data_IF_469117274543
#
_entry.id   IF_469117274543
#
_cell.length_a   1.000
_cell.length_b   1.000
_cell.length_c   1.000
_cell.angle_alpha   90.00
_cell.angle_beta   90.00
_cell.angle_gamma   90.00
#
_symmetry.space_group_name_H-M   'P 1'
#
loop_
_entity.id
_entity.type
_entity.pdbx_description
1 polymer ?
#
# COMPACT_ATOMS: atom_id res chain seq x y z
N UNK A 1 35.69 -6.25 6.30
CA UNK A 1 35.26 -5.47 7.39
C UNK A 1 34.31 -5.42 8.55
N UNK A 2 34.12 -4.85 9.87
CA UNK A 2 33.56 -5.37 10.65
C UNK A 2 32.32 -4.41 10.45
N UNK A 3 31.12 -4.83 10.59
CA UNK A 3 30.07 -3.99 10.38
C UNK A 3 30.20 -2.62 11.65
N UNK A 4 29.73 -1.92 11.58
CA UNK A 4 29.89 -0.29 11.93
C UNK A 4 28.69 -0.49 13.20
N UNK A 5 28.66 0.15 14.57
CA UNK A 5 27.33 -0.08 15.87
C UNK A 5 26.82 1.53 15.15
N UNK A 6 25.56 1.08 15.50
CA UNK A 6 25.03 2.37 14.48
C UNK A 6 24.64 3.10 16.22
N UNK A 7 24.42 4.36 16.02
CA UNK A 7 24.31 4.96 17.27
C UNK A 7 22.31 5.42 17.18
N UNK A 8 22.66 5.71 18.26
CA UNK A 8 21.03 6.09 18.26
C UNK A 8 20.05 6.52 17.83
N UNK A 9 20.41 8.26 17.29
CA UNK A 9 19.84 9.09 15.96
C UNK A 9 19.39 7.87 15.34
N UNK A 10 20.80 7.03 14.39
CA UNK A 10 20.25 6.60 13.09
C UNK A 10 19.28 5.44 13.46
N UNK A 11 19.41 5.02 14.34
CA UNK A 11 18.26 3.76 15.06
C UNK A 11 16.64 4.01 15.04
N UNK A 12 16.68 5.62 15.48
CA UNK A 12 15.08 5.92 15.67
C UNK A 12 15.18 6.66 13.95
N UNK A 13 16.01 7.19 13.28
CA UNK A 13 15.45 7.49 12.35
C UNK A 13 15.25 6.70 11.19
N UNK A 14 15.93 5.31 11.08
CA UNK A 14 15.38 3.97 10.59
C UNK A 14 14.32 3.43 10.45
N UNK A 15 13.78 3.21 12.39
CA UNK A 15 12.50 3.06 12.69
C UNK A 15 11.27 4.29 12.44
N UNK A 16 11.63 5.45 12.21
CA UNK A 16 10.73 6.38 11.87
C UNK A 16 10.17 6.18 10.05
N UNK A 17 11.32 5.62 9.46
CA UNK A 17 11.39 5.60 8.08
C UNK A 17 10.54 3.99 7.68
N UNK A 18 11.04 3.00 8.27
CA UNK A 18 10.83 1.31 8.09
C UNK A 18 8.98 2.01 8.60
N UNK A 19 8.79 2.96 9.64
CA UNK A 19 7.23 2.66 10.17
C UNK A 19 6.35 3.87 9.09
N UNK A 20 7.18 4.87 8.48
CA UNK A 20 6.40 5.04 7.42
C UNK A 20 6.24 4.88 6.59
N UNK A 21 6.78 3.54 6.22
CA UNK A 21 6.80 3.11 4.54
C UNK A 21 5.54 2.17 5.04
N UNK A 22 5.72 1.50 6.05
CA UNK A 22 4.74 0.48 6.89
C UNK A 22 3.13 1.13 6.53
N UNK A 23 3.55 2.55 7.11
CA UNK A 23 1.95 3.21 6.98
C UNK A 23 1.21 3.25 5.55
N UNK A 24 2.29 3.86 4.82
CA UNK A 24 2.01 4.05 3.32
C UNK A 24 1.74 2.46 3.00
N UNK A 25 1.97 1.45 2.70
CA UNK A 25 1.62 0.51 2.64
C UNK A 25 0.10 -0.06 2.92
N UNK A 26 -0.18 0.00 4.48
CA UNK A 26 -1.67 -0.06 5.19
C UNK A 26 -2.49 1.11 4.16
N UNK A 27 -2.30 1.95 4.34
CA UNK A 27 -2.91 2.84 3.77
C UNK A 27 -3.41 2.77 2.31
N UNK A 28 -2.45 1.91 1.43
CA UNK A 28 -2.78 1.71 0.08
C UNK A 28 -3.29 0.41 -0.04
N UNK A 29 -3.30 -0.44 0.78
CA UNK A 29 -4.45 -1.86 0.81
C UNK A 29 -5.56 -1.54 1.92
N UNK A 30 -6.00 -0.66 2.43
CA UNK A 30 -7.43 0.25 2.62
C UNK A 30 -7.97 0.50 1.82
N UNK A 31 -7.03 1.72 0.81
CA UNK A 31 -7.83 2.54 -0.31
C UNK A 31 -7.90 1.22 -1.67
N UNK A 32 -7.08 0.50 -1.92
CA UNK A 32 -7.85 -0.66 -2.66
C UNK A 32 -8.74 -1.44 -2.20
N UNK A 33 -8.68 -1.85 -0.93
CA UNK A 33 -10.51 -2.70 -0.27
C UNK A 33 -11.72 -1.81 -0.47
N UNK A 34 -11.10 -0.44 0.18
CA UNK A 34 -12.45 0.08 -0.26
C UNK A 34 -12.87 0.50 -1.67
N UNK A 35 -12.15 0.94 -2.71
CA UNK A 35 -12.26 1.14 -4.11
C UNK A 35 -12.88 -0.49 -4.50
N UNK A 36 -12.43 -1.58 -4.51
CA UNK A 36 -12.85 -2.52 -5.08
C UNK A 36 -14.48 -2.71 -4.12
N UNK A 37 -14.43 -2.44 -2.92
CA UNK A 37 -16.35 -2.71 -2.75
C UNK A 37 -17.25 -1.55 -3.63
N UNK A 38 -16.42 -0.51 -3.63
CA UNK A 38 -17.68 0.69 -4.36
C UNK A 38 -17.92 0.29 -5.77
N UNK A 39 -16.57 -0.67 -6.48
CA UNK A 39 -16.78 -0.83 -8.16
C UNK A 39 -17.82 -1.94 -7.99
N UNK A 40 -17.87 -3.13 -6.93
CA UNK A 40 -19.18 -4.27 -6.98
C UNK A 40 -20.10 -3.20 -6.93
N UNK A 41 -20.39 -1.87 -6.00
CA UNK A 41 -21.61 -1.31 -5.81
C UNK A 41 -22.20 -0.80 -7.28
N UNK A 42 -21.11 0.17 -7.68
CA UNK A 42 -21.28 0.41 -9.21
C UNK A 42 -22.01 -0.17 -10.08
N UNK A 43 -21.19 -1.52 -10.25
CA UNK A 43 -21.65 -2.48 -11.26
C UNK A 43 -22.78 -3.25 -11.20
N UNK A 44 -23.06 -3.10 -9.49
CA UNK A 44 -24.45 -3.66 -9.41
C UNK A 44 -25.53 -2.88 -9.34
N UNK A 45 -25.42 -1.52 -9.33
CA UNK A 45 -26.27 -0.51 -9.76
C UNK A 45 -26.23 0.15 -11.42
N UNK A 46 -25.49 -0.29 -11.83
CA UNK A 46 -25.51 -0.42 -13.58
C UNK A 46 -26.40 -1.37 -14.01
N UNK A 47 -25.81 -2.61 -13.56
CA UNK A 47 -26.79 -3.66 -14.03
C UNK A 47 -28.19 -3.33 -13.37
N UNK A 48 -29.03 -2.76 -12.27
CA UNK A 48 -29.84 -2.30 -12.04
C UNK A 48 -30.51 -1.39 -12.74
N UNK A 49 -29.77 -0.37 -13.00
CA UNK A 49 -30.09 0.51 -14.27
C UNK A 49 -30.50 0.22 -15.58
N UNK A 50 -29.41 -0.50 -16.20
CA UNK A 50 -29.78 -1.05 -17.02
C UNK A 50 -31.15 -1.72 -17.32
N UNK A 51 -31.93 -3.04 -15.91
CA UNK A 51 -32.66 -3.90 -16.30
C UNK A 51 -34.11 -2.80 -16.35
N UNK A 52 -33.76 -1.51 -15.68
CA UNK A 52 -35.05 -0.44 -15.87
C UNK A 52 -34.66 0.20 -16.92
N UNK A 53 -34.04 -0.05 -17.58
CA UNK A 53 -33.89 1.37 -19.28
C UNK A 53 -33.18 2.29 -18.95
N UNK A 54 -32.95 2.71 -18.03
CA UNK A 54 -32.23 3.93 -17.57
C UNK A 54 -31.04 3.91 -17.83
N UNK A 55 -30.36 3.92 -19.10
CA UNK A 55 -29.64 3.66 -20.02
C UNK A 55 -28.38 5.08 -19.54
N UNK A 56 -28.66 6.22 -19.14
CA UNK A 56 -27.86 7.52 -18.82
C UNK A 56 -27.27 7.42 -17.51
N UNK A 57 -27.86 6.28 -16.86
CA UNK A 57 -27.38 6.48 -15.00
C UNK A 57 -26.69 5.03 -15.21
N UNK A 58 -26.74 4.30 -15.73
CA UNK A 58 -26.36 2.62 -16.03
C UNK A 58 -24.70 3.09 -16.58
N UNK A 59 -24.61 4.28 -17.33
CA UNK A 59 -23.49 4.36 -18.51
C UNK A 59 -22.75 5.45 -16.92
N UNK A 60 -23.07 6.10 -16.50
CA UNK A 60 -22.74 6.96 -15.05
C UNK A 60 -21.92 5.76 -14.13
N UNK A 61 -22.72 4.88 -13.49
CA UNK A 61 -22.07 3.51 -12.92
C UNK A 61 -20.91 3.31 -14.03
N UNK A 62 -20.99 2.47 -14.53
CA UNK A 62 -19.43 1.68 -15.37
C UNK A 62 -18.79 2.73 -15.51
N UNK A 63 -19.02 4.18 -16.04
CA UNK A 63 -17.54 5.06 -15.94
C UNK A 63 -17.00 5.16 -14.40
N UNK A 64 -18.20 5.13 -13.12
CA UNK A 64 -17.71 5.31 -11.96
C UNK A 64 -16.52 4.34 -11.54
N UNK A 65 -16.79 2.72 -12.20
CA UNK A 65 -16.50 1.37 -11.41
C UNK A 65 -15.27 1.78 -12.43
N UNK A 66 -15.39 2.19 -13.95
CA UNK A 66 -13.74 1.94 -14.70
C UNK A 66 -12.64 3.47 -14.32
N UNK A 67 -13.37 4.32 -13.70
CA UNK A 67 -11.98 5.33 -12.82
C UNK A 67 -11.72 5.09 -11.59
N UNK A 68 -12.55 4.22 -10.71
CA UNK A 68 -12.05 3.29 -9.35
C UNK A 68 -11.15 2.14 -10.30
N UNK A 69 -11.31 1.55 -10.62
CA UNK A 69 -10.36 0.58 -11.78
C UNK A 69 -8.71 1.19 -11.79
N UNK A 70 -8.92 2.33 -11.65
CA UNK A 70 -7.63 2.87 -12.56
C UNK A 70 -7.09 3.62 -11.31
N UNK A 71 -8.04 4.05 -10.02
CA UNK A 71 -7.08 4.36 -8.84
C UNK A 71 -7.22 2.89 -8.26
N UNK A 72 -7.24 1.84 -8.12
CA UNK A 72 -7.05 0.59 -7.70
C UNK A 72 -5.62 0.11 -8.62
N UNK A 73 -5.20 0.51 -9.73
CA UNK A 73 -4.06 -0.20 -10.34
C UNK A 73 -3.10 1.23 -9.39
N UNK A 74 -3.42 2.18 -9.47
CA UNK A 74 -2.37 3.28 -9.43
C UNK A 74 -1.85 2.80 -7.73
N UNK A 75 -2.84 2.29 -6.80
CA UNK A 75 -2.16 2.01 -5.25
C UNK A 75 -1.59 0.68 -5.33
N UNK A 76 -2.13 -0.24 -6.00
CA UNK A 76 -1.25 -1.15 -6.66
C UNK A 76 0.01 -0.81 -6.75
N UNK A 77 0.35 -0.45 -7.36
CA UNK A 77 1.20 0.43 -8.08
C UNK A 77 2.36 1.05 -6.74
N UNK A 78 1.72 1.50 -6.29
CA UNK A 78 2.19 2.41 -5.18
C UNK A 78 2.37 1.55 -4.18
N UNK A 79 1.97 0.40 -3.68
CA UNK A 79 1.86 -0.14 -2.77
C UNK A 79 3.52 -0.99 -2.81
N UNK A 80 3.40 -1.98 -4.02
CA UNK A 80 4.76 -2.73 -4.69
C UNK A 80 5.69 -1.56 -4.57
N UNK A 81 5.81 -0.11 -5.42
CA UNK A 81 7.28 0.67 -4.91
C UNK A 81 7.52 0.55 -3.05
N UNK A 82 6.63 0.96 -2.41
CA UNK A 82 6.69 1.49 -1.29
C UNK A 82 7.40 -0.28 -0.35
N UNK A 83 6.80 -1.49 -0.96
CA UNK A 83 7.30 -2.93 -0.43
C UNK A 83 8.85 -3.22 -0.99
N UNK A 84 9.18 -2.59 -2.36
CA UNK A 84 10.47 -2.71 -2.79
C UNK A 84 11.06 -1.61 -1.88
N UNK A 85 10.86 -0.73 -1.65
CA UNK A 85 11.69 0.57 -0.87
C UNK A 85 11.84 -0.05 0.41
N UNK A 86 10.76 -0.64 1.30
CA UNK A 86 10.86 -1.56 2.85
C UNK A 86 12.29 -2.42 2.50
N UNK A 87 12.29 -3.20 1.19
CA UNK A 87 13.40 -3.96 1.34
C UNK A 87 14.71 -4.05 1.10
N UNK A 88 14.55 -2.73 0.52
CA UNK A 88 16.28 -1.52 -0.09
C UNK A 88 16.54 -1.17 1.29
N UNK A 89 15.58 -1.01 1.61
CA UNK A 89 15.71 -0.50 3.12
C UNK A 89 16.31 -1.19 4.50
N UNK A 90 15.85 -2.11 4.44
CA UNK A 90 16.12 -2.82 5.59
C UNK A 90 17.59 -3.92 5.00
N UNK A 91 17.47 -3.90 3.72
CA UNK A 91 19.06 -4.27 3.25
C UNK A 91 20.44 -3.62 3.23
N UNK A 92 19.64 -2.37 3.39
CA UNK A 92 20.74 -1.33 2.93
C UNK A 92 21.54 -1.03 4.52
N UNK A 93 20.56 -1.42 5.57
CA UNK A 93 20.92 -1.07 7.22
C UNK A 93 21.43 -2.33 7.05
N UNK A 94 20.93 -3.85 6.95
CA UNK A 94 21.70 -4.74 7.29
C UNK A 94 23.17 -4.63 6.52
N UNK A 95 23.75 -4.75 5.32
CA UNK A 95 24.92 -4.01 4.72
C UNK A 95 25.72 -3.52 5.65
N UNK A 96 25.23 -2.18 6.28
CA UNK A 96 25.79 -1.14 6.90
C UNK A 96 26.40 -1.81 8.54
N UNK A 97 25.41 -2.37 8.80
CA UNK A 97 25.62 -2.37 10.46
C UNK A 97 25.51 -4.30 10.60
N UNK A 98 25.39 -4.90 9.74
CA UNK A 98 24.98 -6.36 10.05
C UNK A 98 23.85 -7.09 10.55
N UNK A 99 23.85 -8.11 10.69
CA UNK A 99 22.83 -8.66 11.75
C UNK A 99 22.81 -8.21 13.34
N UNK A 100 21.56 -7.40 13.75
CA UNK A 100 21.73 -6.93 14.86
C UNK A 100 20.85 -8.17 15.44
N UNK A 101 21.97 -9.42 16.49
CA UNK A 101 21.71 -10.39 17.58
C UNK A 101 20.71 -10.04 18.43
N UNK A 102 19.92 -8.28 18.47
CA UNK A 102 18.97 -8.13 19.22
C UNK A 102 17.60 -8.11 18.60
N UNK A 103 17.55 -7.90 17.20
CA UNK A 103 16.40 -7.36 16.50
C UNK A 103 14.94 -8.18 16.44
N UNK A 104 15.19 -9.32 17.13
CA UNK A 104 13.76 -10.25 17.30
C UNK A 104 12.67 -9.42 17.79
N UNK A 105 13.16 -8.67 18.48
CA UNK A 105 11.85 -7.15 19.05
C UNK A 105 11.49 -6.76 18.37
N UNK A 106 11.61 -6.43 16.90
CA UNK A 106 10.71 -5.28 16.03
C UNK A 106 9.66 -5.84 15.18
N UNK A 107 9.84 -7.25 15.23
CA UNK A 107 8.73 -7.80 14.10
C UNK A 107 7.57 -7.87 14.84
N UNK A 108 7.37 -7.68 16.46
CA UNK A 108 6.25 -7.49 17.10
C UNK A 108 5.46 -6.16 17.18
N UNK A 109 6.07 -5.00 16.30
CA UNK A 109 5.23 -3.93 16.87
C UNK A 109 4.63 -3.37 15.30
#
# INVERSE_FOLDING_TARGET
>A
MAPDIPSNAEKEAFASEVNTTKSTIKDCDSYIKSLNEEILIDEARAAAAQARGLLGESVGYLMRSKDRRRLVQSYEAQRRAATQDLAILKEQWYNKYGFPAGWKRWDQL
#
